data_IF_465029881225
#
_entry.id   IF_465029881225
#
_cell.length_a   1.000
_cell.length_b   1.000
_cell.length_c   1.000
_cell.angle_alpha   90.00
_cell.angle_beta   90.00
_cell.angle_gamma   90.00
#
_symmetry.space_group_name_H-M   'P 1'
#
loop_
_entity.id
_entity.type
_entity.pdbx_description
1 polymer ?
#
# COMPACT_ATOMS: atom_id res chain seq x y z
N UNK A 1 33.67 -54.03 1.76
CA UNK A 1 32.31 -53.42 1.92
C UNK A 1 32.09 -52.50 2.34
N UNK A 2 32.14 -51.31 2.04
CA UNK A 2 31.91 -49.58 2.77
C UNK A 2 30.57 -49.41 2.40
N UNK A 3 29.76 -49.27 3.46
CA UNK A 3 28.62 -48.40 3.49
C UNK A 3 28.91 -47.01 3.99
N UNK A 4 28.48 -46.08 2.59
CA UNK A 4 28.26 -45.15 2.75
C UNK A 4 27.46 -44.32 3.37
N UNK A 5 27.55 -43.55 4.62
CA UNK A 5 26.82 -42.65 4.92
C UNK A 5 26.13 -41.93 4.39
N UNK A 6 24.99 -41.95 3.95
CA UNK A 6 24.67 -40.28 3.57
C UNK A 6 24.22 -39.73 4.34
N UNK A 7 24.64 -38.25 4.27
CA UNK A 7 24.21 -37.33 5.37
C UNK A 7 23.14 -36.41 5.02
N UNK A 8 22.19 -37.04 5.85
CA UNK A 8 20.87 -35.72 5.47
C UNK A 8 21.25 -34.47 6.24
N UNK A 9 21.19 -33.56 5.00
CA UNK A 9 21.05 -32.29 5.33
C UNK A 9 19.96 -31.55 5.86
N UNK A 10 20.09 -31.80 7.00
CA UNK A 10 18.80 -30.91 7.91
C UNK A 10 18.91 -29.15 7.36
N UNK A 11 17.95 -28.63 6.45
CA UNK A 11 17.44 -27.42 6.01
C UNK A 11 17.22 -26.88 7.09
N UNK A 12 18.02 -26.04 7.65
CA UNK A 12 18.05 -24.57 8.46
C UNK A 12 16.98 -23.90 7.97
N UNK A 13 15.91 -24.21 8.70
CA UNK A 13 14.56 -22.82 8.11
C UNK A 13 15.30 -21.54 9.05
N UNK A 14 15.64 -20.75 8.32
CA UNK A 14 16.38 -19.36 9.01
C UNK A 14 14.78 -18.96 9.13
N UNK A 15 14.55 -18.72 10.54
CA UNK A 15 13.59 -17.52 11.01
C UNK A 15 14.53 -16.56 10.71
N UNK A 16 13.09 -16.21 9.76
CA UNK A 16 13.02 -14.75 9.16
C UNK A 16 12.41 -13.61 9.96
N UNK A 17 13.10 -12.64 10.41
CA UNK A 17 12.22 -11.75 11.16
C UNK A 17 11.80 -10.54 10.05
N UNK A 18 10.47 -10.19 10.32
CA UNK A 18 9.36 -9.37 9.81
C UNK A 18 10.03 -7.95 10.02
N UNK A 19 9.98 -7.23 8.80
CA UNK A 19 10.64 -5.63 9.00
C UNK A 19 9.16 -4.79 8.27
N UNK A 20 8.86 -4.40 9.02
CA UNK A 20 7.09 -3.53 8.31
C UNK A 20 8.16 -2.15 7.41
N UNK A 21 7.39 -1.77 6.85
CA UNK A 21 6.83 -0.53 5.85
C UNK A 21 5.70 -0.11 5.46
N UNK A 22 5.39 0.97 6.04
CA UNK A 22 4.25 1.71 5.52
C UNK A 22 4.45 2.62 4.37
N UNK A 23 3.59 2.41 3.56
CA UNK A 23 3.48 3.42 2.42
C UNK A 23 2.32 4.06 2.31
N UNK A 24 2.07 5.44 1.39
CA UNK A 24 0.60 6.39 1.30
C UNK A 24 0.88 6.83 0.38
N UNK A 25 1.37 6.57 -1.27
CA UNK A 25 1.05 6.97 -2.53
C UNK A 25 0.09 8.40 -2.33
N UNK A 26 -0.85 8.30 -2.41
CA UNK A 26 -2.34 8.79 -2.21
C UNK A 26 -2.84 9.74 -1.18
N UNK A 27 -2.21 9.93 -0.07
CA UNK A 27 -2.31 10.52 1.18
C UNK A 27 -2.82 11.98 1.32
N UNK A 28 -2.62 12.65 -0.18
CA UNK A 28 -2.82 13.95 -0.25
C UNK A 28 -3.43 14.55 -1.83
N UNK A 29 -3.80 16.13 -1.32
CA UNK A 29 -4.31 16.34 -2.93
C UNK A 29 -3.39 18.16 -3.26
N UNK A 30 -2.65 17.91 -2.33
CA UNK A 30 -1.44 19.30 -2.60
C UNK A 30 -1.00 19.37 -4.59
N UNK A 31 -1.36 20.77 -4.53
CA UNK A 31 -1.12 20.73 -5.58
C UNK A 31 1.10 21.61 -5.66
N UNK A 32 1.58 21.33 -5.53
CA UNK A 32 3.40 22.33 -6.34
C UNK A 32 3.00 23.27 -6.86
N UNK A 33 3.03 24.59 -6.19
CA UNK A 33 3.51 26.24 -6.42
C UNK A 33 3.77 26.31 -7.99
N UNK A 34 4.58 25.42 -8.39
CA UNK A 34 5.12 25.32 -10.37
C UNK A 34 3.78 25.00 -10.78
N UNK A 35 2.88 24.83 -9.95
CA UNK A 35 1.89 23.80 -10.87
C UNK A 35 0.73 24.21 -11.06
N UNK A 36 0.39 24.75 -9.77
CA UNK A 36 -0.67 25.90 -9.43
C UNK A 36 -1.56 26.17 -10.16
N UNK A 37 -1.37 27.05 -11.47
CA UNK A 37 -1.77 27.39 -12.48
C UNK A 37 -2.65 26.44 -13.18
N UNK A 38 -2.36 24.96 -13.44
CA UNK A 38 -3.09 23.34 -13.90
C UNK A 38 -4.23 23.32 -13.92
N UNK A 39 -4.17 23.44 -12.00
CA UNK A 39 -5.21 23.17 -11.49
C UNK A 39 -6.32 24.00 -10.89
N UNK A 40 -6.19 25.70 -11.60
CA UNK A 40 -7.74 26.63 -11.50
C UNK A 40 -8.36 26.20 -11.24
N UNK A 41 -9.44 26.63 -10.81
CA UNK A 41 -11.09 25.90 -10.85
C UNK A 41 -11.16 24.92 -11.29
N UNK A 42 -10.58 23.82 -10.63
CA UNK A 42 -10.45 22.57 -10.21
C UNK A 42 -10.06 22.01 -9.34
N UNK A 43 -10.77 22.34 -8.25
CA UNK A 43 -10.77 22.10 -6.72
C UNK A 43 -11.92 20.64 -6.07
N UNK A 44 -12.83 20.70 -7.27
CA UNK A 44 -14.19 19.56 -6.89
C UNK A 44 -13.06 18.40 -7.68
N UNK A 45 -12.24 18.53 -8.79
CA UNK A 45 -11.64 17.44 -8.81
C UNK A 45 -10.48 16.97 -8.02
N UNK A 46 -9.50 17.92 -7.62
CA UNK A 46 -8.64 17.62 -6.47
C UNK A 46 -9.49 17.26 -5.24
N UNK A 47 -10.70 17.56 -4.76
CA UNK A 47 -11.48 16.96 -3.37
C UNK A 47 -12.09 15.29 -4.23
N UNK A 48 -12.27 15.21 -5.17
CA UNK A 48 -12.36 14.26 -5.64
C UNK A 48 -11.78 12.98 -5.36
N UNK A 49 -12.38 11.63 -5.32
CA UNK A 49 -11.24 9.85 -4.75
C UNK A 49 -10.35 10.14 -6.57
N UNK A 50 -10.18 10.72 -7.55
CA UNK A 50 -9.46 10.96 -8.06
C UNK A 50 -8.27 11.84 -7.96
N UNK A 51 -8.51 12.59 -7.14
CA UNK A 51 -7.24 13.77 -6.88
C UNK A 51 -6.37 12.92 -5.49
N UNK A 52 -7.04 12.28 -5.26
CA UNK A 52 -6.38 11.57 -3.62
C UNK A 52 -7.44 10.48 -2.99
N UNK A 53 -6.62 9.65 -1.87
CA UNK A 53 -7.68 8.31 -1.17
C UNK A 53 -7.74 9.03 -0.02
N UNK A 54 -9.10 9.72 0.31
CA UNK A 54 -9.55 10.34 1.71
C UNK A 54 -9.10 8.95 2.73
N UNK A 55 -8.45 9.52 3.93
CA UNK A 55 -8.42 8.79 5.03
C UNK A 55 -7.39 7.53 5.09
N UNK A 56 -6.28 7.64 3.19
CA UNK A 56 -5.43 6.52 3.54
C UNK A 56 -4.17 7.01 4.20
N UNK A 57 -3.67 8.26 4.67
CA UNK A 57 -2.54 8.92 4.92
C UNK A 57 -3.14 8.84 6.28
N UNK A 58 -4.20 9.29 7.29
CA UNK A 58 -4.20 9.11 8.55
C UNK A 58 -4.22 7.53 9.17
N UNK A 59 -4.41 6.73 7.98
CA UNK A 59 -4.35 5.26 8.20
C UNK A 59 -3.16 4.90 8.63
N UNK A 60 -2.29 5.12 7.38
CA UNK A 60 -1.16 5.10 7.37
C UNK A 60 -0.04 5.28 8.56
N UNK A 61 -0.59 6.66 8.92
CA UNK A 61 0.58 7.27 10.34
C UNK A 61 -0.31 6.64 11.15
N UNK A 62 -0.90 5.76 11.87
CA UNK A 62 -1.16 5.23 13.01
C UNK A 62 -1.01 3.82 12.85
N UNK A 63 -1.16 3.09 11.55
CA UNK A 63 0.42 1.99 11.79
C UNK A 63 1.50 2.15 11.92
N UNK A 64 2.25 2.96 10.98
CA UNK A 64 3.40 3.34 11.25
C UNK A 64 3.87 3.74 12.83
N UNK A 65 3.24 4.54 13.23
CA UNK A 65 2.87 5.09 14.43
C UNK A 65 3.36 3.75 15.31
N UNK A 66 2.12 3.16 15.30
CA UNK A 66 1.93 2.13 16.36
C UNK A 66 2.86 0.73 16.23
N UNK A 67 3.64 0.50 15.16
CA UNK A 67 5.11 -0.51 15.18
C UNK A 67 6.20 0.43 14.87
N UNK A 68 6.03 1.62 15.05
CA UNK A 68 7.74 2.15 14.66
C UNK A 68 8.35 2.25 13.47
N UNK A 69 7.70 1.66 12.90
CA UNK A 69 7.72 1.49 11.22
C UNK A 69 8.54 2.68 10.31
N UNK A 70 9.34 2.45 9.65
CA UNK A 70 9.43 3.29 8.42
C UNK A 70 8.31 3.95 7.65
N UNK A 71 8.17 4.82 7.05
CA UNK A 71 7.28 5.80 6.68
C UNK A 71 7.52 6.61 5.69
N UNK A 72 6.93 6.03 4.73
CA UNK A 72 7.15 6.71 2.88
C UNK A 72 5.53 7.12 2.53
N UNK A 73 5.17 8.13 3.00
CA UNK A 73 3.55 8.77 2.80
C UNK A 73 4.06 10.19 1.62
N UNK A 74 3.42 10.53 0.95
CA UNK A 74 3.28 11.51 -0.42
C UNK A 74 2.20 11.92 -0.23
N UNK A 75 1.66 13.55 -0.29
CA UNK A 75 0.56 14.32 0.22
C UNK A 75 0.49 15.11 -1.35
N UNK A 76 0.98 15.11 -2.23
CA UNK A 76 0.91 15.68 -3.33
C UNK A 76 0.02 14.75 -4.21
N UNK A 77 -0.87 15.64 -5.09
CA UNK A 77 -2.00 15.00 -5.46
C UNK A 77 -1.71 13.77 -6.70
N UNK A 78 -2.15 12.41 -6.77
CA UNK A 78 -1.93 11.80 -7.74
C UNK A 78 -2.55 12.10 -9.49
N UNK A 79 -3.18 13.50 -9.23
CA UNK A 79 -3.13 14.29 -10.85
C UNK A 79 -2.13 14.59 -11.23
N UNK A 80 -0.94 15.01 -10.33
CA UNK A 80 -0.01 15.69 -10.99
C UNK A 80 0.82 14.57 -11.69
N UNK A 81 0.92 13.62 -11.11
CA UNK A 81 1.79 12.04 -11.52
C UNK A 81 1.36 11.26 -10.38
N UNK A 82 0.50 10.20 -10.74
CA UNK A 82 0.40 8.80 -10.31
C UNK A 82 1.78 7.96 -9.55
N UNK A 83 1.83 8.21 -8.19
CA UNK A 83 3.28 7.38 -7.77
C UNK A 83 2.68 6.21 -7.68
N UNK A 84 1.70 5.43 -7.91
CA UNK A 84 1.40 3.82 -7.67
C UNK A 84 1.17 3.70 -9.29
N UNK A 85 1.45 3.98 -9.98
CA UNK A 85 1.94 3.75 -11.35
C UNK A 85 3.70 3.82 -11.93
N UNK A 86 3.74 2.88 -12.83
CA UNK A 86 4.84 2.86 -13.63
C UNK A 86 5.48 4.02 -14.50
N UNK A 87 6.70 3.95 -14.42
CA UNK A 87 7.13 4.97 -15.90
C UNK A 87 6.07 4.62 -17.21
N UNK A 88 6.35 5.14 -18.34
CA UNK A 88 5.33 4.55 -19.25
C UNK A 88 3.86 4.11 -19.16
N UNK A 89 3.07 3.69 -17.98
CA UNK A 89 1.57 3.62 -18.18
C UNK A 89 1.38 4.47 -18.26
N UNK A 90 -0.30 4.50 -18.95
CA UNK A 90 -0.54 5.52 -19.93
C UNK A 90 -1.66 6.71 -18.70
N UNK A 91 -1.63 5.78 -17.56
CA UNK A 91 -2.65 6.63 -16.48
C UNK A 91 -1.01 6.96 -15.59
N UNK A 92 -0.40 7.43 -15.83
CA UNK A 92 1.05 7.83 -14.63
C UNK A 92 0.84 9.39 -15.05
N UNK A 93 0.21 9.91 -15.72
CA UNK A 93 -0.53 11.47 -16.15
C UNK A 93 -1.97 11.50 -16.05
N UNK A 94 -2.38 12.66 -15.26
CA UNK A 94 -4.15 12.87 -15.52
C UNK A 94 -4.11 13.72 -16.57
N UNK A 95 -4.92 13.70 -17.21
CA UNK A 95 -5.58 14.28 -17.98
C UNK A 95 -5.17 15.84 -17.78
N UNK A 96 -5.06 16.63 -16.70
CA UNK A 96 -4.48 17.84 -16.59
C UNK A 96 -3.03 17.76 -16.64
N UNK A 97 -2.44 16.58 -16.46
CA UNK A 97 -0.74 17.11 -16.59
C UNK A 97 -0.41 16.27 -18.17
N UNK A 98 -0.86 15.15 -18.69
CA UNK A 98 -0.69 14.15 -19.68
C UNK A 98 -0.12 15.09 -21.35
N UNK A 99 -0.60 16.21 -21.08
CA UNK A 99 -0.61 17.10 -22.13
C UNK A 99 0.76 18.12 -22.05
N UNK A 100 1.23 17.85 -20.87
CA UNK A 100 2.31 19.09 -20.96
C UNK A 100 3.43 18.77 -21.80
N UNK A 101 4.10 19.72 -22.08
CA UNK A 101 5.59 18.99 -23.11
C UNK A 101 6.59 18.05 -22.20
N UNK A 102 7.33 17.12 -22.96
CA UNK A 102 7.76 16.13 -22.41
C UNK A 102 8.70 16.79 -21.46
N UNK A 103 9.40 18.05 -21.78
CA UNK A 103 10.52 18.64 -20.61
C UNK A 103 9.85 18.43 -19.08
N UNK A 104 8.94 19.12 -18.89
CA UNK A 104 8.08 19.61 -18.07
C UNK A 104 7.33 18.28 -16.86
N UNK A 105 6.85 17.24 -17.93
CA UNK A 105 6.30 15.83 -17.10
C UNK A 105 7.74 15.52 -17.20
N UNK A 106 9.16 15.27 -17.53
CA UNK A 106 10.39 14.65 -17.15
C UNK A 106 10.36 15.39 -15.92
N UNK A 107 10.28 17.05 -15.65
CA UNK A 107 10.72 17.82 -14.19
C UNK A 107 9.68 17.35 -13.89
N UNK A 108 8.58 16.77 -13.48
CA UNK A 108 7.40 15.99 -12.78
C UNK A 108 8.10 15.21 -11.72
N UNK A 109 8.11 14.05 -12.91
CA UNK A 109 8.78 12.71 -12.74
C UNK A 109 10.11 13.11 -11.50
N UNK A 110 11.00 13.52 -11.89
CA UNK A 110 12.58 14.32 -11.62
C UNK A 110 12.10 14.55 -10.24
N UNK A 111 11.47 15.36 -9.76
CA UNK A 111 10.95 16.55 -8.63
C UNK A 111 10.12 15.38 -7.18
N UNK A 112 9.20 14.59 -8.18
CA UNK A 112 8.01 14.47 -7.58
C UNK A 112 8.30 12.80 -7.34
N UNK A 113 8.27 12.27 -8.59
CA UNK A 113 8.16 10.26 -8.69
C UNK A 113 9.37 9.86 -8.48
N UNK A 114 10.19 10.15 -9.00
CA UNK A 114 11.36 9.43 -8.32
C UNK A 114 11.69 9.50 -7.34
N UNK A 115 12.01 10.19 -6.44
CA UNK A 115 12.57 10.65 -4.81
C UNK A 115 11.57 9.73 -3.91
N UNK A 116 10.11 9.65 -4.12
CA UNK A 116 9.31 8.98 -3.47
C UNK A 116 9.91 7.47 -3.65
N UNK A 117 9.47 7.17 -5.14
CA UNK A 117 9.76 5.76 -5.79
C UNK A 117 11.10 4.90 -4.78
N UNK A 118 12.03 5.94 -4.94
CA UNK A 118 13.62 5.23 -4.76
C UNK A 118 13.60 4.96 -3.03
N UNK A 119 13.31 5.87 -2.71
CA UNK A 119 13.39 6.12 -1.37
C UNK A 119 12.57 4.55 -0.45
N UNK A 120 11.66 4.25 -0.84
CA UNK A 120 11.00 3.18 -0.81
C UNK A 120 11.89 1.74 -1.50
N UNK A 121 11.99 1.83 -2.46
CA UNK A 121 12.53 0.60 -2.78
C UNK A 121 13.90 0.59 -2.72
N UNK A 122 14.85 1.73 -2.13
CA UNK A 122 15.96 1.75 -1.35
C UNK A 122 16.16 0.77 -0.09
N UNK A 123 14.84 1.37 0.76
CA UNK A 123 14.45 1.23 1.98
C UNK A 123 14.30 -0.37 2.06
N UNK A 124 13.30 -0.98 1.00
CA UNK A 124 13.33 -2.41 1.13
C UNK A 124 14.39 -3.40 0.49
N UNK A 125 15.27 -2.92 -0.42
CA UNK A 125 16.17 -3.36 -0.69
C UNK A 125 17.61 -3.64 0.42
N UNK A 126 17.73 -2.72 0.97
CA UNK A 126 18.47 -2.81 2.31
C UNK A 126 18.16 -3.31 3.49
N UNK A 127 16.66 -3.60 3.48
CA UNK A 127 16.35 -4.82 5.00
C UNK A 127 16.77 -6.15 4.03
N UNK A 128 15.63 -6.31 2.88
CA UNK A 128 15.65 -7.89 2.43
C UNK A 128 17.12 -8.14 1.85
N UNK A 129 18.48 -7.24 1.45
CA UNK A 129 19.65 -7.56 1.72
C UNK A 129 20.55 -7.83 2.86
N UNK A 130 19.80 -7.57 4.25
CA UNK A 130 19.95 -7.51 5.50
C UNK A 130 19.47 -8.92 5.80
N UNK A 131 18.61 -9.90 5.65
CA UNK A 131 18.14 -11.04 5.67
C UNK A 131 16.78 -10.39 5.70
N UNK A 132 15.73 -9.45 6.39
CA UNK A 132 14.63 -9.10 6.61
C UNK A 132 14.09 -10.24 5.64
N UNK A 133 12.84 -10.52 5.89
CA UNK A 133 11.29 -10.71 5.35
C UNK A 133 10.47 -9.31 5.60
N UNK A 134 10.49 -8.63 4.42
CA UNK A 134 9.64 -7.30 3.71
C UNK A 134 8.46 -7.59 4.17
N UNK A 135 7.57 -7.02 5.09
CA UNK A 135 6.14 -6.49 5.00
C UNK A 135 5.92 -5.30 5.01
N UNK A 136 5.65 -5.05 3.38
CA UNK A 136 5.04 -3.51 3.03
C UNK A 136 3.67 -3.62 2.66
N UNK A 137 3.02 -2.53 3.69
CA UNK A 137 1.88 -2.52 4.06
C UNK A 137 1.81 -0.87 2.90
N UNK A 138 1.03 -0.82 1.58
CA UNK A 138 0.47 0.18 1.34
C UNK A 138 -1.07 0.45 1.40
N UNK A 139 -0.87 1.85 2.29
CA UNK A 139 -2.11 2.36 2.73
C UNK A 139 -3.65 2.94 1.82
N UNK A 140 -4.33 2.66 1.12
CA UNK A 140 -4.78 3.37 0.36
C UNK A 140 -6.40 3.75 0.68
N UNK A 141 -7.27 3.95 0.12
CA UNK A 141 -8.48 3.75 -0.16
C UNK A 141 -9.45 4.15 -1.27
N UNK A 142 -10.55 3.87 -1.13
CA UNK A 142 -11.70 3.68 -2.55
C UNK A 142 -13.21 4.01 -1.85
N UNK A 143 -13.34 5.33 -3.40
CA UNK A 143 -14.85 5.55 -3.24
C UNK A 143 -16.37 4.71 -3.22
N UNK A 144 -17.54 4.54 -1.67
CA UNK A 144 -18.12 4.08 -1.90
C UNK A 144 -19.06 3.70 -2.78
N UNK A 145 -19.31 4.38 -3.87
CA UNK A 145 -19.87 4.78 -4.86
C UNK A 145 -19.07 5.09 -6.36
N UNK A 146 -18.72 4.06 -7.68
CA UNK A 146 -18.31 4.14 -8.35
C UNK A 146 -19.23 3.87 -9.54
N UNK A 147 -19.50 5.22 -10.38
CA UNK A 147 -20.82 4.91 -11.99
C UNK A 147 -21.60 4.95 -11.35
N UNK A 148 -21.98 5.17 -10.62
CA UNK A 148 -23.62 4.85 -9.55
C UNK A 148 -23.35 3.56 -8.56
N UNK A 149 -22.94 2.72 -9.03
CA UNK A 149 -22.93 1.39 -8.53
C UNK A 149 -22.22 1.62 -7.00
N UNK A 150 -22.86 1.17 -5.93
CA UNK A 150 -22.55 1.40 -4.48
C UNK A 150 -21.72 -0.17 -4.52
N UNK A 151 -20.14 0.30 -3.84
CA UNK A 151 -19.38 -0.62 -3.27
C UNK A 151 -19.54 -0.93 -1.80
N UNK A 152 -19.87 -2.57 -1.95
CA UNK A 152 -20.39 -3.29 -0.13
C UNK A 152 -19.19 -3.70 0.37
N UNK A 153 -18.15 -3.59 -0.10
CA UNK A 153 -16.72 -3.86 0.49
C UNK A 153 -16.19 -2.54 1.34
N UNK A 154 -16.17 -3.27 2.99
CA UNK A 154 -15.83 -2.23 4.08
C UNK A 154 -13.71 -2.19 3.89
N UNK A 155 -13.73 -3.37 3.88
CA UNK A 155 -11.85 -3.57 4.30
C UNK A 155 -11.34 -4.52 2.88
N UNK A 156 -10.24 -4.51 1.85
CA UNK A 156 -9.70 -5.14 1.22
C UNK A 156 -8.51 -5.71 1.15
N UNK A 157 -7.61 -6.74 0.93
CA UNK A 157 -6.53 -6.55 0.63
C UNK A 157 -6.07 -7.05 -0.81
N UNK A 158 -5.43 -6.28 -1.62
CA UNK A 158 -5.02 -5.84 -2.41
C UNK A 158 -3.48 -6.62 -2.92
N UNK A 159 -3.15 -7.98 -3.54
CA UNK A 159 -2.01 -9.03 -3.34
C UNK A 159 -2.05 -9.91 -4.32
N UNK A 160 -0.65 -10.36 -4.92
CA UNK A 160 -0.41 -11.34 -6.32
C UNK A 160 -1.47 -12.58 -5.46
N UNK A 161 -1.89 -13.27 -6.02
CA UNK A 161 -2.36 -14.57 -5.36
C UNK A 161 -1.56 -15.51 -6.07
N UNK A 162 -0.36 -15.56 -6.80
CA UNK A 162 0.76 -16.55 -6.76
C UNK A 162 2.08 -16.44 -5.96
N UNK A 163 1.87 -15.25 -5.13
CA UNK A 163 2.64 -15.54 -4.06
C UNK A 163 2.44 -15.85 -3.00
N UNK A 164 2.63 -16.87 -2.56
CA UNK A 164 2.21 -17.64 -1.33
C UNK A 164 2.50 -17.27 0.01
N UNK A 165 3.73 -16.45 -0.04
CA UNK A 165 3.51 -15.38 0.98
C UNK A 165 2.76 -14.37 1.51
N UNK A 166 2.22 -14.07 0.35
CA UNK A 166 1.17 -12.43 0.63
C UNK A 166 -0.09 -12.90 0.89
N UNK A 167 -0.26 -14.39 0.13
CA UNK A 167 -1.68 -15.56 0.25
C UNK A 167 -1.61 -15.58 1.96
N UNK A 168 -0.69 -16.13 2.59
CA UNK A 168 -0.68 -16.11 3.98
C UNK A 168 -0.78 -14.88 4.77
N UNK A 169 0.16 -13.95 4.52
CA UNK A 169 -0.13 -13.09 5.14
C UNK A 169 -1.84 -12.09 4.88
N UNK A 170 -2.08 -11.99 3.73
CA UNK A 170 -2.95 -11.13 3.96
C UNK A 170 -4.29 -12.31 4.49
N UNK A 171 -4.42 -13.19 4.22
CA UNK A 171 -5.25 -14.58 4.92
C UNK A 171 -5.20 -14.31 6.45
N UNK A 172 -3.98 -14.39 7.50
CA UNK A 172 -4.25 -13.97 8.87
C UNK A 172 -4.10 -12.83 8.97
N UNK A 173 -4.21 -12.18 8.27
CA UNK A 173 -5.05 -10.37 8.74
C UNK A 173 -6.00 -10.23 8.57
N UNK A 174 -6.93 -10.75 7.59
CA UNK A 174 -8.22 -10.79 7.29
C UNK A 174 -8.33 -11.53 8.74
N UNK A 175 -8.59 -12.71 8.88
CA UNK A 175 -8.61 -13.63 9.78
C UNK A 175 -8.79 -12.69 11.52
N UNK A 176 -7.87 -12.08 11.73
CA UNK A 176 -7.50 -11.55 12.70
C UNK A 176 -8.67 -10.49 12.56
N UNK A 177 -8.65 -9.23 11.60
CA UNK A 177 -9.72 -8.91 11.85
C UNK A 177 -11.36 -9.20 11.37
N UNK A 178 -11.59 -10.05 11.13
CA UNK A 178 -12.66 -11.03 11.09
C UNK A 178 -13.35 -11.35 12.17
N UNK A 179 -12.20 -12.13 13.37
CA UNK A 179 -12.59 -12.13 14.82
C UNK A 179 -12.79 -10.84 15.67
N UNK A 180 -12.17 -10.01 15.28
CA UNK A 180 -12.60 -8.70 16.07
C UNK A 180 -13.78 -7.98 15.42
N UNK A 181 -14.57 -8.13 14.42
CA UNK A 181 -15.27 -7.13 13.42
C UNK A 181 -16.01 -8.21 12.67
N UNK A 182 -16.53 -9.00 12.94
CA UNK A 182 -17.43 -10.06 12.24
C UNK A 182 -18.43 -9.29 11.41
N UNK A 183 -18.86 -8.12 11.63
CA UNK A 183 -19.99 -7.77 10.92
C UNK A 183 -19.05 -6.84 9.45
N UNK A 184 -17.75 -6.27 9.70
CA UNK A 184 -17.28 -6.19 8.59
C UNK A 184 -17.14 -6.91 7.01
N UNK A 185 -17.29 -6.39 5.92
CA UNK A 185 -17.25 -6.85 4.79
C UNK A 185 -16.00 -7.05 3.95
N UNK A 186 -15.24 -7.99 4.24
CA UNK A 186 -13.92 -8.73 4.33
C UNK A 186 -14.47 -8.71 2.57
N UNK A 187 -13.17 -8.30 1.66
CA UNK A 187 -12.95 -9.05 0.22
C UNK A 187 -11.06 -8.75 -0.36
N UNK A 188 -10.79 -9.88 -0.84
CA UNK A 188 -9.45 -9.79 -1.26
C UNK A 188 -9.75 -9.47 -2.80
N UNK A 189 -8.50 -8.87 -3.28
CA UNK A 189 -8.37 -7.84 -4.84
C UNK A 189 -9.93 -7.68 -5.22
N UNK A 190 -10.41 -6.75 -4.26
CA UNK A 190 -11.73 -5.91 -4.52
C UNK A 190 -11.24 -4.57 -4.32
N UNK A 191 -11.71 -3.16 -4.54
CA UNK A 191 -12.12 -3.06 -6.49
C UNK A 191 -11.04 -3.38 -7.55
N UNK A 192 -9.99 -3.42 -7.02
CA UNK A 192 -8.98 -3.41 -7.67
C UNK A 192 -8.23 -4.86 -7.80
N UNK A 193 -7.27 -5.02 -8.86
CA UNK A 193 -6.19 -6.43 -8.40
C UNK A 193 -4.76 -6.39 -8.23
N UNK A 194 -4.36 -6.71 -7.03
CA UNK A 194 -3.09 -6.68 -6.86
C UNK A 194 -2.17 -6.70 -7.35
N UNK A 195 -2.47 -7.46 -8.21
CA UNK A 195 -1.29 -7.85 -9.69
C UNK A 195 -0.94 -6.85 -10.72
N UNK A 196 -2.34 -5.89 -10.68
CA UNK A 196 -1.82 -5.30 -11.72
C UNK A 196 -0.92 -3.92 -11.26
N UNK A 197 -0.74 -3.11 -12.35
CA UNK A 197 0.47 -2.19 -12.51
C UNK A 197 0.81 -1.52 -10.67
N UNK A 198 1.11 -1.16 -10.19
CA UNK A 198 1.41 -0.10 -9.16
C UNK A 198 3.17 -0.68 -8.56
N UNK A 199 3.30 0.28 -7.28
CA UNK A 199 4.53 -0.09 -6.70
C UNK A 199 4.65 -1.21 -6.21
N UNK A 200 3.61 -1.87 -5.19
CA UNK A 200 3.42 -3.38 -5.15
C UNK A 200 4.31 -4.28 -5.93
N UNK A 201 3.62 -4.19 -7.47
CA UNK A 201 4.21 -5.05 -8.71
C UNK A 201 5.30 -4.74 -9.02
N UNK A 202 5.85 -3.60 -8.93
CA UNK A 202 7.31 -3.28 -9.34
C UNK A 202 8.42 -4.14 -8.61
N UNK A 203 7.84 -3.75 -6.90
CA UNK A 203 8.66 -4.87 -5.74
C UNK A 203 9.24 -6.04 -5.95
N UNK A 204 7.86 -6.31 -6.05
CA UNK A 204 7.72 -7.91 -6.51
C UNK A 204 8.75 -8.64 -7.85
N UNK A 205 8.91 -7.79 -8.85
CA UNK A 205 9.91 -8.17 -10.13
C UNK A 205 11.24 -8.18 -9.27
N UNK A 206 11.87 -7.23 -8.20
CA UNK A 206 12.76 -7.19 -8.06
C UNK A 206 13.37 -8.35 -6.70
N UNK A 207 11.99 -8.49 -5.76
CA UNK A 207 12.15 -9.39 -4.65
C UNK A 207 11.27 -10.51 -4.66
N UNK A 208 12.00 -11.86 -4.38
CA UNK A 208 11.52 -13.24 -4.27
C UNK A 208 10.43 -13.43 -3.11
N UNK A 209 9.46 -14.19 -3.28
CA UNK A 209 8.25 -14.37 -2.21
C UNK A 209 8.88 -14.22 -0.45
N UNK A 210 9.98 -14.98 -0.66
CA UNK A 210 10.73 -15.28 0.66
C UNK A 210 11.20 -14.08 1.12
N UNK A 211 11.42 -12.84 0.65
CA UNK A 211 11.76 -12.05 1.40
C UNK A 211 11.15 -10.58 1.05
N UNK A 212 9.82 -10.52 0.37
CA UNK A 212 9.16 -9.43 0.34
C UNK A 212 7.69 -9.68 0.39
N UNK A 213 6.99 -9.10 0.92
CA UNK A 213 5.39 -9.76 0.66
C UNK A 213 4.65 -7.99 0.98
N UNK A 214 3.98 -7.65 -0.70
CA UNK A 214 3.45 -6.77 -0.74
C UNK A 214 1.82 -6.15 -0.69
N UNK A 215 1.22 -5.56 -0.11
CA UNK A 215 0.23 -5.65 0.13
C UNK A 215 -0.63 -4.32 0.21
N UNK A 216 -1.62 -3.91 -0.75
CA UNK A 216 -2.36 -2.76 -0.69
C UNK A 216 -3.34 -2.89 0.34
N UNK A 217 -3.53 -1.89 0.70
CA UNK A 217 -4.74 -2.14 2.26
C UNK A 217 -5.79 -1.06 1.66
N UNK A 218 -6.94 -1.78 1.05
CA UNK A 218 -7.90 -0.80 0.48
C UNK A 218 -9.51 -0.71 1.76
N UNK A 219 -9.50 0.66 2.28
CA UNK A 219 -10.73 0.65 2.78
C UNK A 219 -11.40 1.45 2.28
N UNK A 220 -12.91 1.29 2.25
CA UNK A 220 -14.08 2.04 2.36
C UNK A 220 -14.53 3.49 2.61
N UNK A 221 -14.12 4.57 1.08
CA UNK A 221 -14.08 5.65 2.11
C UNK A 221 -15.42 6.78 2.82
N UNK A 222 -16.33 5.14 2.80
CA UNK A 222 -17.58 5.98 3.67
C UNK A 222 -17.63 6.02 5.30
N UNK A 223 -16.70 5.09 5.81
CA UNK A 223 -16.20 5.42 7.23
C UNK A 223 -15.59 6.39 7.32
N UNK A 224 -14.82 6.87 6.40
CA UNK A 224 -14.25 8.22 6.95
C UNK A 224 -14.85 9.52 6.28
N UNK A 225 -16.15 9.50 5.60
CA UNK A 225 -17.17 10.69 5.34
C UNK A 225 -17.83 10.76 6.72
N UNK A 226 -18.34 9.57 7.72
CA UNK A 226 -18.97 9.58 8.38
C UNK A 226 -18.54 9.91 9.29
N UNK A 227 -17.03 10.07 9.52
CA UNK A 227 -16.14 10.90 10.47
C UNK A 227 -16.25 10.32 11.66
N UNK A 228 -15.69 10.80 12.84
CA UNK A 228 -15.47 10.66 14.18
C UNK A 228 -15.28 9.50 14.69
N UNK A 229 -15.68 8.57 15.59
CA UNK A 229 -16.01 6.89 16.55
C UNK A 229 -16.11 6.24 15.17
N UNK A 230 -16.93 5.85 14.25
CA UNK A 230 -16.39 4.54 13.49
C UNK A 230 -15.36 4.46 12.57
N UNK A 231 -14.77 5.80 12.03
CA UNK A 231 -13.16 5.68 11.19
C UNK A 231 -12.14 5.38 12.53
N UNK A 232 -12.13 6.24 13.74
CA UNK A 232 -11.13 5.49 14.96
C UNK A 232 -11.35 4.30 15.18
N UNK A 233 -12.47 3.88 15.43
CA UNK A 233 -12.13 2.62 15.96
C UNK A 233 -11.93 1.56 14.85
N UNK A 234 -12.43 1.57 12.88
CA UNK A 234 -11.84 1.35 11.93
C UNK A 234 -10.68 1.03 12.37
N UNK A 235 -9.65 2.04 12.16
CA UNK A 235 -8.46 2.22 12.29
C UNK A 235 -7.48 1.48 13.42
N UNK A 236 -8.25 1.76 14.73
CA UNK A 236 -7.60 0.80 15.52
C UNK A 236 -7.61 -0.65 15.50
N UNK A 237 -8.94 -0.92 14.88
CA UNK A 237 -8.89 -2.62 14.79
C UNK A 237 -7.97 -3.59 13.94
N UNK A 238 -7.65 -2.46 12.63
CA UNK A 238 -6.82 -2.30 11.63
C UNK A 238 -5.32 -2.56 12.23
N UNK A 239 -4.99 -1.47 12.98
CA UNK A 239 -3.96 -1.91 13.53
C UNK A 239 -3.65 -3.09 14.59
N UNK A 240 -3.98 -3.16 15.59
CA UNK A 240 -4.77 -4.82 16.24
C UNK A 240 -4.26 -5.91 15.76
N UNK A 241 -5.28 -5.92 14.23
CA UNK A 241 -5.49 -7.30 13.41
C UNK A 241 -4.06 -7.21 12.96
N UNK A 242 -3.38 -6.00 12.43
CA UNK A 242 -2.03 -5.57 11.87
C UNK A 242 -1.22 -6.73 12.57
N UNK A 243 -0.83 -6.53 13.83
CA UNK A 243 0.25 -7.15 15.23
C UNK A 243 -0.12 -8.08 15.42
N UNK A 244 -1.43 -8.71 15.18
CA UNK A 244 -1.57 -10.16 15.03
C UNK A 244 -1.04 -11.07 13.82
N UNK A 245 -1.48 -10.86 12.90
CA UNK A 245 -0.97 -10.75 11.55
C UNK A 245 0.65 -11.18 11.49
N UNK A 246 1.35 -10.09 12.55
CA UNK A 246 2.73 -10.03 12.17
C UNK A 246 3.46 -10.92 13.26
N UNK A 247 2.38 -11.43 14.33
CA UNK A 247 3.17 -12.83 14.87
C UNK A 247 3.88 -11.72 16.47
N UNK A 248 2.91 -10.61 16.36
CA UNK A 248 3.26 -9.69 17.36
C UNK A 248 2.73 -9.75 18.89
N UNK A 249 2.58 -10.92 20.38
CA UNK A 249 2.02 -10.87 21.30
C UNK A 249 1.59 -9.56 21.55
N UNK A 250 0.17 -8.74 21.68
CA UNK A 250 0.37 -7.72 22.71
C UNK A 250 0.18 -8.08 24.24
N UNK A 251 1.55 -7.91 25.29
CA UNK A 251 1.49 -7.81 26.28
C UNK A 251 0.31 -6.81 27.19
N UNK A 252 -0.50 -7.51 27.59
CA UNK A 252 -1.60 -6.57 28.24
C UNK A 252 -1.33 -6.10 29.63
#
# INVERSE_FOLDING_TARGET
MGVGRAATGVALTLVRWNFLVITCEHGGREVPQAYAALFSGRDALLDSHRGWDAGALELGRQMADAFGSPRHFATTTRLLVDLNRSIGHRQLFSEVTRALPRARRQDIVDHYYRPHRQAIEGEIARHSAAGWRVIHVASHSFTPKFDGVPRQTDVAWLYDPRRPGEVAFARAWMLALEQRAPELRLRRNYPYQGRSDGLTATLRKRHPDAAYVGIELEVNQHFVEQRGAPWRRLRTMLVDSLRKALGETTDR
#
